data_IF_323952846292
#
_entry.id   IF_323952846292
#
_cell.length_a   1.000
_cell.length_b   1.000
_cell.length_c   1.000
_cell.angle_alpha   90.00
_cell.angle_beta   90.00
_cell.angle_gamma   90.00
#
_symmetry.space_group_name_H-M   'P 1'
#
loop_
_entity.id
_entity.type
_entity.pdbx_description
1 polymer ?
#
# COMPACT_ATOMS: atom_id res chain seq x y z
N UNK A 1 38.37 46.94 11.34
CA UNK A 1 38.04 47.87 12.04
C UNK A 1 36.27 47.31 12.20
N UNK A 2 36.26 47.45 13.36
CA UNK A 2 34.85 46.97 13.92
C UNK A 2 33.77 48.23 13.85
N UNK A 3 32.41 47.74 13.37
CA UNK A 3 31.50 48.26 13.16
C UNK A 3 30.82 48.92 14.70
N UNK A 4 30.35 50.42 14.87
CA UNK A 4 30.03 50.92 15.98
C UNK A 4 28.66 50.19 16.26
N UNK A 5 27.68 50.00 15.35
CA UNK A 5 26.18 49.60 15.80
C UNK A 5 26.23 48.35 15.52
N UNK A 6 26.90 47.10 14.94
CA UNK A 6 27.07 45.66 15.15
C UNK A 6 27.97 45.06 15.67
N UNK A 7 27.90 44.65 16.82
CA UNK A 7 29.14 44.21 17.41
C UNK A 7 29.46 42.93 17.28
N UNK A 8 31.07 42.81 17.20
CA UNK A 8 31.50 42.04 16.45
C UNK A 8 31.50 41.68 15.15
N UNK A 9 30.83 42.68 14.17
CA UNK A 9 31.20 42.51 12.85
C UNK A 9 32.20 44.02 12.35
N UNK A 10 32.97 43.16 11.12
CA UNK A 10 34.21 44.12 10.92
C UNK A 10 33.39 44.92 9.85
N UNK A 11 34.21 46.05 9.32
CA UNK A 11 33.50 47.08 8.70
C UNK A 11 34.63 46.43 7.47
N UNK A 12 33.57 46.46 6.23
CA UNK A 12 34.14 45.87 4.67
C UNK A 12 34.39 47.31 3.83
N UNK A 13 33.33 47.53 3.69
CA UNK A 13 33.34 48.88 3.06
C UNK A 13 33.28 50.62 3.58
N UNK A 14 33.52 51.72 2.58
CA UNK A 14 33.10 52.71 3.06
C UNK A 14 32.12 53.35 2.32
N UNK A 15 31.07 53.56 2.33
CA UNK A 15 30.19 54.29 1.82
C UNK A 15 30.58 55.93 1.33
N UNK A 16 31.18 56.12 -0.13
CA UNK A 16 31.33 57.36 -0.55
C UNK A 16 30.17 58.07 -1.50
N UNK A 17 29.02 57.38 -1.13
CA UNK A 17 27.97 58.34 -2.06
C UNK A 17 27.65 59.70 -1.22
N UNK A 18 27.27 60.69 -2.33
CA UNK A 18 26.78 61.97 -1.28
C UNK A 18 25.35 61.85 -0.69
N UNK A 19 24.90 61.05 -0.75
CA UNK A 19 22.88 60.71 -0.81
C UNK A 19 22.25 60.16 0.14
N UNK A 20 23.00 59.58 1.24
CA UNK A 20 22.41 58.50 1.92
C UNK A 20 23.11 58.19 3.44
N UNK A 21 24.59 58.37 3.55
CA UNK A 21 24.48 58.00 5.12
C UNK A 21 25.31 59.85 5.64
N UNK A 22 24.43 60.77 5.87
CA UNK A 22 25.24 61.13 7.02
C UNK A 22 25.65 61.13 8.92
N UNK A 23 25.16 59.78 8.94
CA UNK A 23 26.11 59.85 10.21
C UNK A 23 27.10 58.51 10.37
N UNK A 24 27.05 57.61 9.07
CA UNK A 24 27.02 56.01 9.22
C UNK A 24 28.06 55.90 7.73
N UNK A 25 29.55 56.34 7.51
CA UNK A 25 29.78 55.49 6.27
C UNK A 25 30.51 54.77 6.57
N UNK A 26 30.96 54.03 7.54
CA UNK A 26 31.64 52.52 7.67
C UNK A 26 30.49 52.01 7.53
N UNK A 27 30.70 50.50 6.89
CA UNK A 27 29.42 50.02 6.82
C UNK A 27 29.55 48.26 7.00
N UNK A 28 29.60 47.72 7.85
CA UNK A 28 29.56 45.82 8.24
C UNK A 28 28.31 45.42 7.12
N UNK A 29 28.31 44.33 7.04
CA UNK A 29 27.49 43.30 5.98
C UNK A 29 26.21 43.76 6.07
N UNK A 30 26.06 44.09 7.32
CA UNK A 30 24.14 44.38 8.12
C UNK A 30 24.06 45.76 7.96
N UNK A 31 25.13 46.63 8.33
CA UNK A 31 24.66 48.25 7.57
C UNK A 31 24.59 48.45 5.84
N UNK A 32 25.63 47.35 5.50
CA UNK A 32 25.38 47.85 3.72
C UNK A 32 23.97 47.03 3.28
N UNK A 33 23.32 45.71 4.14
CA UNK A 33 22.17 45.32 3.29
C UNK A 33 21.14 46.41 3.91
N UNK A 34 21.26 47.19 4.96
CA UNK A 34 20.15 48.19 5.22
C UNK A 34 20.33 49.21 4.81
N UNK A 35 21.42 49.64 4.40
CA UNK A 35 22.39 51.11 3.43
C UNK A 35 21.23 50.81 1.54
N UNK A 36 20.68 49.71 1.36
CA UNK A 36 19.96 49.51 0.26
C UNK A 36 21.20 49.75 -0.87
N UNK A 37 22.23 49.68 -0.38
CA UNK A 37 23.49 49.40 -1.89
C UNK A 37 23.46 48.29 -2.72
N UNK A 38 23.60 47.81 -3.62
CA UNK A 38 23.12 46.78 -4.83
C UNK A 38 23.07 45.55 -4.11
N UNK A 39 24.43 45.40 -2.92
CA UNK A 39 24.32 44.71 -2.41
C UNK A 39 23.11 42.99 -1.42
N UNK A 40 21.85 43.91 -1.96
CA UNK A 40 20.28 43.25 -1.59
C UNK A 40 20.57 41.57 -2.88
N UNK A 41 21.11 42.27 -3.95
CA UNK A 41 20.86 40.94 -5.02
C UNK A 41 22.00 40.52 -4.84
N UNK A 42 23.32 40.12 -4.39
CA UNK A 42 24.42 39.40 -4.19
C UNK A 42 24.81 38.53 -2.42
N UNK A 43 23.64 39.26 -1.33
CA UNK A 43 24.33 39.09 -0.19
C UNK A 43 23.09 38.83 0.78
N UNK A 44 22.81 37.58 0.91
CA UNK A 44 21.53 37.52 1.64
C UNK A 44 22.09 37.49 3.49
N UNK A 45 21.74 38.31 4.15
CA UNK A 45 22.02 38.11 5.67
C UNK A 45 21.53 36.33 6.72
N UNK A 46 22.66 36.14 6.85
CA UNK A 46 22.36 34.44 7.23
C UNK A 46 21.47 34.71 8.52
N UNK A 47 20.72 36.01 9.31
CA UNK A 47 19.62 36.03 10.19
C UNK A 47 18.25 35.49 9.52
N UNK A 48 18.54 36.33 8.37
CA UNK A 48 17.39 36.51 7.40
C UNK A 48 17.45 34.80 6.47
N UNK A 49 18.12 34.34 6.05
CA UNK A 49 18.03 33.17 5.86
C UNK A 49 17.53 32.11 6.76
N UNK A 50 17.68 31.95 8.04
CA UNK A 50 17.61 31.19 8.68
C UNK A 50 16.44 31.37 9.22
N UNK A 51 15.82 32.83 9.45
CA UNK A 51 14.20 32.91 9.88
C UNK A 51 13.66 32.58 8.43
N UNK A 52 13.75 32.62 7.18
CA UNK A 52 12.89 31.95 5.94
C UNK A 52 13.07 30.45 5.80
N UNK A 53 14.29 29.94 6.59
CA UNK A 53 14.55 28.84 6.66
C UNK A 53 13.30 28.19 7.43
N UNK A 54 13.43 28.66 8.95
CA UNK A 54 12.94 27.95 9.73
C UNK A 54 11.30 27.97 9.38
N UNK A 55 10.31 29.52 8.53
CA UNK A 55 9.19 29.49 8.60
C UNK A 55 8.94 28.14 7.52
N UNK A 56 10.11 28.37 6.33
CA UNK A 56 9.43 27.18 5.25
C UNK A 56 9.78 25.73 6.01
N UNK A 57 10.47 25.51 7.23
CA UNK A 57 10.26 24.09 7.20
C UNK A 57 8.86 23.79 8.58
N UNK A 58 8.45 24.79 8.89
CA UNK A 58 7.32 24.88 10.03
C UNK A 58 5.99 24.98 9.16
N UNK A 59 5.75 25.81 7.79
CA UNK A 59 4.98 25.33 7.01
C UNK A 59 5.05 24.00 6.40
N UNK A 60 5.95 23.27 6.02
CA UNK A 60 6.13 22.71 5.38
C UNK A 60 6.24 21.05 6.92
N UNK A 61 6.17 21.12 7.88
CA UNK A 61 6.17 20.75 8.89
C UNK A 61 4.23 20.13 9.35
N UNK A 62 4.20 18.81 8.81
CA UNK A 62 2.91 18.46 9.36
C UNK A 62 2.25 18.54 10.54
N UNK A 63 1.87 19.77 10.67
CA UNK A 63 0.99 19.70 12.48
C UNK A 63 -0.25 18.72 12.13
N UNK A 64 -0.93 18.58 12.97
CA UNK A 64 -1.91 17.41 13.22
C UNK A 64 -2.95 18.55 12.21
N UNK A 65 -3.23 18.65 10.82
CA UNK A 65 -4.23 19.47 10.94
C UNK A 65 -5.63 18.40 10.69
N UNK A 66 -6.44 18.77 10.41
CA UNK A 66 -7.94 18.13 10.33
C UNK A 66 -7.88 16.81 9.03
N UNK A 67 -7.01 17.71 8.03
CA UNK A 67 -6.69 17.13 6.80
C UNK A 67 -6.07 15.55 7.20
N UNK A 68 -4.85 15.48 7.50
CA UNK A 68 -3.71 14.52 8.45
C UNK A 68 -4.92 13.28 9.12
N UNK A 69 -5.59 13.84 9.82
CA UNK A 69 -6.41 13.03 10.53
C UNK A 69 -7.38 12.28 10.15
N UNK A 70 -8.16 12.99 8.72
CA UNK A 70 -9.06 12.40 7.91
C UNK A 70 -7.91 11.30 6.74
N UNK A 71 -7.38 12.04 6.62
CA UNK A 71 -6.37 11.03 5.37
C UNK A 71 -5.97 9.73 6.49
N UNK A 72 -5.56 9.59 7.76
CA UNK A 72 -5.68 8.57 8.15
C UNK A 72 -6.42 7.73 8.73
N UNK A 73 -7.46 8.12 9.13
CA UNK A 73 -9.64 7.50 9.17
C UNK A 73 -9.37 7.01 8.05
N UNK A 74 -9.10 7.53 6.73
CA UNK A 74 -9.65 6.27 5.33
C UNK A 74 -8.45 5.46 4.98
N UNK A 75 -7.46 5.99 5.53
CA UNK A 75 -6.07 4.44 5.54
C UNK A 75 -6.67 3.31 6.36
N UNK A 76 -7.19 4.04 7.52
CA UNK A 76 -7.78 2.92 8.36
C UNK A 76 -8.85 2.32 8.26
N UNK A 77 -9.85 2.84 7.42
CA UNK A 77 -11.19 2.27 7.16
C UNK A 77 -10.70 1.38 6.00
N UNK A 78 -10.32 1.49 4.64
CA UNK A 78 -9.58 0.77 3.59
C UNK A 78 -8.81 -0.44 4.13
N UNK A 79 -7.77 -0.38 5.23
CA UNK A 79 -6.93 -1.36 5.92
C UNK A 79 -7.87 -2.76 6.17
N UNK A 80 -8.64 -1.99 7.08
CA UNK A 80 -10.19 -2.75 8.14
C UNK A 80 -10.87 -3.65 7.09
N UNK A 81 -11.24 -2.97 6.04
CA UNK A 81 -11.51 -3.42 4.74
C UNK A 81 -10.98 -4.66 3.90
N UNK A 82 -10.10 -4.64 3.76
CA UNK A 82 -9.15 -5.74 3.24
C UNK A 82 -8.56 -6.75 4.55
N UNK A 83 -8.50 -6.72 5.66
CA UNK A 83 -8.53 -7.67 6.31
C UNK A 83 -9.98 -8.50 6.08
N UNK A 84 -10.76 -7.70 6.24
CA UNK A 84 -12.10 -8.47 6.11
C UNK A 84 -12.23 -9.57 5.10
N UNK A 85 -11.72 -9.04 3.85
CA UNK A 85 -11.15 -9.72 2.74
C UNK A 85 -10.75 -10.67 2.57
N UNK A 86 -9.43 -10.76 3.72
CA UNK A 86 -8.63 -11.47 3.39
C UNK A 86 -8.94 -12.31 4.35
N UNK A 87 -9.53 -12.41 5.49
CA UNK A 87 -10.35 -13.36 6.61
C UNK A 87 -11.65 -14.39 5.65
N UNK A 88 -12.44 -13.70 4.67
CA UNK A 88 -13.29 -14.27 4.20
C UNK A 88 -12.16 -15.42 2.88
N UNK A 89 -11.50 -14.99 2.37
CA UNK A 89 -10.58 -15.77 1.12
C UNK A 89 -10.03 -16.84 2.20
N UNK A 90 -9.72 -17.03 3.18
CA UNK A 90 -8.73 -18.00 4.47
C UNK A 90 -9.88 -18.88 4.42
N UNK A 91 -11.03 -18.15 5.10
CA UNK A 91 -12.66 -19.16 5.74
C UNK A 91 -12.72 -19.82 4.77
N UNK A 92 -12.95 -19.01 3.32
CA UNK A 92 -13.56 -20.17 1.95
C UNK A 92 -12.27 -21.13 1.33
N UNK A 93 -11.18 -20.93 1.63
CA UNK A 93 -9.91 -21.79 1.39
C UNK A 93 -9.77 -22.76 2.27
N UNK A 94 -9.64 -22.48 3.51
CA UNK A 94 -10.20 -23.82 4.77
C UNK A 94 -11.63 -24.56 4.42
N UNK A 95 -12.44 -24.38 4.31
CA UNK A 95 -13.19 -24.84 3.86
C UNK A 95 -13.55 -25.74 2.72
N UNK A 96 -12.40 -25.55 1.57
CA UNK A 96 -12.06 -25.87 0.58
C UNK A 96 -11.45 -27.50 0.59
N UNK A 97 -10.58 -26.92 0.93
CA UNK A 97 -9.17 -28.09 1.86
C UNK A 97 -10.11 -29.26 2.24
N UNK A 98 -11.14 -29.09 3.47
CA UNK A 98 -11.47 -29.93 4.11
C UNK A 98 -12.44 -30.64 3.20
N UNK A 99 -13.32 -29.83 2.23
CA UNK A 99 -14.21 -31.07 1.56
C UNK A 99 -13.89 -32.17 0.74
N UNK A 100 -11.88 -31.35 0.32
CA UNK A 100 -11.09 -32.18 -0.60
C UNK A 100 -10.68 -33.22 -0.24
N UNK A 101 -9.91 -33.17 0.92
CA UNK A 101 -10.17 -34.11 2.15
C UNK A 101 -11.35 -35.47 2.66
N UNK A 102 -12.32 -35.00 2.72
CA UNK A 102 -13.78 -35.72 2.70
C UNK A 102 -13.85 -36.19 1.59
N UNK A 103 -13.61 -35.66 0.40
CA UNK A 103 -14.08 -36.56 -0.78
C UNK A 103 -13.30 -37.22 -0.94
N UNK A 104 -11.81 -37.38 -0.71
CA UNK A 104 -10.40 -38.30 -0.58
C UNK A 104 -10.70 -39.75 -0.27
N UNK A 105 -11.23 -39.19 1.31
CA UNK A 105 -11.63 -39.92 2.29
C UNK A 105 -12.60 -40.96 2.02
N UNK A 106 -13.95 -40.59 1.41
CA UNK A 106 -15.02 -40.96 1.14
C UNK A 106 -14.95 -42.19 0.02
N UNK A 107 -13.70 -41.49 -1.12
CA UNK A 107 -13.21 -42.54 -2.14
C UNK A 107 -12.28 -43.68 -1.86
N UNK A 108 -11.15 -42.95 -0.71
CA UNK A 108 -10.27 -44.23 -0.27
C UNK A 108 -11.67 -45.56 0.68
N UNK A 109 -12.38 -44.90 1.15
CA UNK A 109 -13.23 -46.15 1.72
C UNK A 109 -14.07 -46.93 0.73
N UNK A 110 -14.55 -45.84 -0.41
CA UNK A 110 -15.17 -46.81 -1.16
C UNK A 110 -13.90 -47.95 -2.11
N UNK A 111 -12.98 -47.88 -1.90
CA UNK A 111 -11.94 -48.65 -2.85
C UNK A 111 -11.69 -49.74 -1.61
N UNK A 112 -11.50 -50.01 -0.82
CA UNK A 112 -11.31 -50.55 0.58
C UNK A 112 -12.20 -51.08 0.81
N UNK A 113 -13.57 -50.97 0.87
CA UNK A 113 -14.90 -51.93 0.69
C UNK A 113 -15.20 -52.87 -0.53
N UNK A 114 -14.49 -52.22 -1.68
CA UNK A 114 -14.40 -52.99 -3.29
C UNK A 114 -13.14 -54.40 -2.64
N UNK A 115 -12.38 -54.18 -2.07
CA UNK A 115 -10.83 -55.45 -1.65
C UNK A 115 -11.54 -55.80 -0.45
N UNK A 116 -12.33 -55.71 0.39
CA UNK A 116 -12.58 -56.55 1.52
C UNK A 116 -14.16 -57.83 1.03
N UNK A 117 -14.61 -57.29 0.42
CA UNK A 117 -15.62 -58.25 0.09
C UNK A 117 -15.11 -59.40 -1.23
N UNK A 118 -15.29 -60.34 -0.65
CA UNK A 118 -14.96 -61.32 -1.75
C UNK A 118 -15.52 -61.15 -3.32
N UNK A 119 -15.21 -60.22 -4.02
CA UNK A 119 -16.28 -59.56 -5.48
C UNK A 119 -16.39 -60.81 -6.36
N UNK A 120 -17.55 -61.64 -6.51
CA UNK A 120 -18.26 -62.25 -7.46
C UNK A 120 -19.00 -60.78 -8.67
N UNK A 121 -17.83 -60.75 -9.46
CA UNK A 121 -18.26 -59.52 -10.46
C UNK A 121 -20.23 -59.69 -10.88
N UNK A 122 -20.60 -60.79 -11.01
CA UNK A 122 -21.65 -61.20 -11.60
C UNK A 122 -23.03 -60.63 -10.36
N UNK A 123 -22.13 -60.42 -9.25
CA UNK A 123 -23.45 -59.95 -8.16
C UNK A 123 -23.32 -58.93 -7.40
N UNK A 124 -22.42 -58.01 -8.34
CA UNK A 124 -21.99 -56.45 -8.03
C UNK A 124 -23.05 -55.54 -8.68
N UNK A 125 -23.58 -54.72 -8.09
CA UNK A 125 -24.03 -52.94 -8.39
C UNK A 125 -23.40 -52.69 -9.75
N UNK A 126 -24.15 -52.38 -10.99
CA UNK A 126 -23.55 -52.07 -12.04
C UNK A 126 -22.61 -50.52 -11.53
N UNK A 127 -22.77 -49.86 -10.26
CA UNK A 127 -22.19 -48.67 -10.37
C UNK A 127 -20.89 -48.92 -9.28
N UNK A 128 -20.65 -50.17 -8.82
CA UNK A 128 -19.29 -50.91 -8.33
C UNK A 128 -18.42 -51.33 -9.31
N UNK A 129 -18.79 -51.78 -10.30
CA UNK A 129 -18.77 -52.70 -11.47
C UNK A 129 -17.96 -51.84 -12.46
N UNK A 130 -19.00 -50.44 -12.50
CA UNK A 130 -17.83 -49.33 -13.49
C UNK A 130 -17.02 -48.14 -12.66
N UNK A 131 -17.15 -48.18 -11.44
CA UNK A 131 -15.76 -48.13 -10.75
C UNK A 131 -14.61 -48.72 -11.02
N UNK A 132 -15.14 -50.40 -10.25
CA UNK A 132 -13.72 -51.19 -11.15
C UNK A 132 -12.97 -50.72 -12.45
N UNK A 133 -13.95 -51.08 -13.43
CA UNK A 133 -13.70 -50.81 -14.53
C UNK A 133 -12.65 -49.42 -14.81
N UNK A 134 -13.27 -48.34 -14.37
CA UNK A 134 -12.68 -47.17 -14.01
C UNK A 134 -10.98 -47.82 -13.40
N UNK A 135 -11.00 -48.30 -12.39
CA UNK A 135 -10.00 -48.42 -11.91
C UNK A 135 -8.78 -49.29 -12.80
N UNK A 136 -9.31 -50.36 -13.47
CA UNK A 136 -8.29 -51.17 -14.79
C UNK A 136 -7.78 -50.22 -15.54
N UNK A 137 -9.25 -49.18 -15.91
CA UNK A 137 -8.44 -48.50 -16.96
C UNK A 137 -7.76 -47.52 -16.35
N UNK A 138 -6.98 -47.27 -15.49
CA UNK A 138 -6.54 -46.11 -15.12
C UNK A 138 -7.27 -44.76 -15.29
N UNK A 139 -8.60 -44.66 -15.14
CA UNK A 139 -9.48 -43.50 -14.94
C UNK A 139 -9.17 -43.01 -13.89
N UNK A 140 -8.66 -42.02 -12.94
CA UNK A 140 -8.72 -41.37 -11.98
C UNK A 140 -10.43 -40.26 -11.44
N UNK A 141 -11.14 -40.67 -11.23
CA UNK A 141 -12.51 -39.71 -10.65
C UNK A 141 -12.40 -38.47 -10.21
N UNK A 142 -11.34 -38.13 -10.07
CA UNK A 142 -10.91 -37.49 -9.22
C UNK A 142 -10.65 -36.26 -10.29
N UNK A 143 -10.17 -36.33 -11.59
CA UNK A 143 -9.80 -35.41 -12.55
C UNK A 143 -11.24 -34.53 -13.27
N UNK A 144 -12.21 -35.70 -12.95
CA UNK A 144 -13.94 -35.10 -13.33
C UNK A 144 -14.50 -33.95 -12.42
N UNK A 145 -14.28 -34.98 -10.98
CA UNK A 145 -14.69 -33.46 -9.79
C UNK A 145 -13.81 -32.22 -9.38
N UNK A 146 -12.18 -32.42 -9.95
CA UNK A 146 -11.46 -31.01 -9.61
C UNK A 146 -11.79 -30.24 -10.97
N UNK A 147 -12.13 -30.95 -11.53
CA UNK A 147 -12.45 -30.02 -13.16
C UNK A 147 -13.95 -29.02 -12.71
N UNK A 148 -15.11 -29.73 -12.41
CA UNK A 148 -16.47 -29.18 -12.02
C UNK A 148 -15.86 -28.09 -10.65
N UNK A 149 -15.20 -28.41 -9.38
CA UNK A 149 -14.39 -27.20 -8.76
C UNK A 149 -14.04 -25.88 -9.28
N UNK A 150 -12.97 -26.65 -10.29
CA UNK A 150 -12.09 -25.45 -11.04
C UNK A 150 -12.63 -24.57 -11.32
N UNK A 151 -14.09 -25.32 -12.34
CA UNK A 151 -15.11 -24.33 -13.24
C UNK A 151 -16.20 -23.46 -12.02
N UNK A 152 -16.18 -24.00 -11.09
CA UNK A 152 -16.94 -23.13 -9.88
C UNK A 152 -16.36 -21.93 -9.62
N UNK A 153 -14.82 -22.35 -8.95
CA UNK A 153 -14.03 -21.30 -8.88
C UNK A 153 -13.49 -20.27 -9.60
N UNK A 154 -13.46 -20.32 -11.27
CA UNK A 154 -13.37 -19.81 -11.86
C UNK A 154 -14.40 -18.78 -12.12
N UNK A 155 -16.16 -19.47 -12.20
CA UNK A 155 -17.35 -18.84 -12.25
C UNK A 155 -16.93 -17.73 -10.87
N UNK A 156 -16.83 -18.16 -9.86
CA UNK A 156 -17.06 -17.07 -8.42
C UNK A 156 -15.86 -15.96 -9.11
N UNK A 157 -14.71 -16.53 -9.54
CA UNK A 157 -13.47 -15.12 -9.72
C UNK A 157 -14.39 -14.31 -10.81
N UNK A 158 -15.19 -14.91 -11.78
CA UNK A 158 -15.60 -13.85 -12.59
C UNK A 158 -16.48 -12.65 -11.89
N UNK A 159 -17.45 -13.46 -11.18
CA UNK A 159 -18.57 -12.85 -10.53
C UNK A 159 -17.45 -11.57 -9.78
N UNK A 160 -16.35 -12.05 -8.89
CA UNK A 160 -15.88 -10.55 -8.20
C UNK A 160 -15.45 -9.72 -9.11
N UNK A 161 -14.69 -10.28 -10.16
CA UNK A 161 -14.39 -9.13 -11.15
C UNK A 161 -15.72 -8.30 -11.99
N UNK A 162 -16.99 -8.56 -11.67
CA UNK A 162 -17.45 -8.19 -11.81
C UNK A 162 -18.52 -7.06 -11.31
N UNK A 163 -18.20 -7.02 -9.72
CA UNK A 163 -18.69 -6.52 -8.73
C UNK A 163 -17.87 -5.51 -8.58
N UNK A 164 -16.27 -5.51 -8.80
CA UNK A 164 -15.61 -4.56 -9.32
C UNK A 164 -15.31 -3.45 -10.17
N UNK A 165 -15.78 -3.84 -11.26
CA UNK A 165 -16.56 -3.02 -12.56
C UNK A 165 -17.37 -2.09 -11.87
N UNK A 166 -18.73 -3.00 -11.65
CA UNK A 166 -19.44 -2.01 -11.61
C UNK A 166 -19.30 -0.84 -10.17
N UNK A 167 -18.39 -1.27 -8.83
CA UNK A 167 -18.49 -0.50 -7.96
C UNK A 167 -17.36 0.87 -8.55
N UNK A 168 -17.06 0.87 -9.48
CA UNK A 168 -15.70 1.67 -10.31
C UNK A 168 -16.82 2.26 -11.37
N UNK A 169 -17.74 1.91 -11.99
CA UNK A 169 -18.56 2.52 -12.70
C UNK A 169 -19.70 3.09 -12.77
N UNK A 170 -20.24 2.61 -11.02
CA UNK A 170 -20.91 3.78 -9.69
C UNK A 170 -20.43 5.17 -9.21
N UNK A 171 -18.86 5.68 -9.48
CA UNK A 171 -18.43 6.39 -8.74
C UNK A 171 -17.82 7.58 -10.02
N UNK A 172 -18.55 7.07 -10.98
CA UNK A 172 -17.68 8.13 -12.17
C UNK A 172 -19.39 9.57 -12.72
#
# INVERSE_FOLDING_TARGET
MNCTYHIGNQIQMICISPHKCQYQRKLCIECQYEHEVDIKQHTVLLKKFQEAAIKKLTEAMFEETSEITNLRMKFKSILSKIEGELKKIWEELSEFIQKTYDLIEIENQSYMNLKNENLNPATLPYADLEKLVQIIEGKNQMTGQTRKIHIQLEQKRLRIGWTKKLILSAKS
#
